data_IF_740901082619
#
_entry.id   IF_740901082619
#
_cell.length_a   1.000
_cell.length_b   1.000
_cell.length_c   1.000
_cell.angle_alpha   90.00
_cell.angle_beta   90.00
_cell.angle_gamma   90.00
#
_symmetry.space_group_name_H-M   'P 1'
#
loop_
_entity.id
_entity.type
_entity.pdbx_description
1 polymer ?
#
# COMPACT_ATOMS: atom_id res chain seq x y z
N UNK A 1 -12.03 -5.76 -14.64
CA UNK A 1 -12.62 -5.03 -15.95
C UNK A 1 -11.61 -4.80 -16.55
N UNK A 2 -11.32 -4.90 -18.45
CA UNK A 2 -10.17 -4.89 -18.98
C UNK A 2 -10.11 -3.59 -19.90
N UNK A 3 -9.06 -2.95 -19.66
CA UNK A 3 -9.01 -2.07 -20.89
C UNK A 3 -8.36 -2.72 -21.97
N UNK A 4 -8.63 -1.42 -23.21
CA UNK A 4 -7.77 -2.11 -24.62
C UNK A 4 -7.06 -1.07 -24.53
N UNK A 5 -6.08 -1.88 -24.80
CA UNK A 5 -5.03 -0.98 -25.36
C UNK A 5 -4.39 -1.47 -26.85
N UNK A 6 -3.95 -0.35 -27.65
CA UNK A 6 -3.32 -0.02 -28.85
C UNK A 6 -1.95 -0.51 -28.71
N UNK A 7 -1.74 -1.37 -29.65
CA UNK A 7 0.06 -2.11 -29.69
C UNK A 7 -0.38 -2.03 -31.73
N UNK A 8 1.07 -2.15 -31.73
CA UNK A 8 1.22 -2.49 -32.81
C UNK A 8 0.77 -3.65 -34.00
N UNK A 9 0.59 -4.75 -33.01
CA UNK A 9 -0.52 -6.18 -33.48
C UNK A 9 -1.79 -5.73 -33.70
N UNK A 10 -2.28 -4.50 -32.65
CA UNK A 10 -3.61 -4.07 -32.54
C UNK A 10 -4.06 -4.22 -31.52
N UNK A 11 -5.42 -4.72 -30.87
CA UNK A 11 -5.64 -4.13 -29.77
C UNK A 11 -5.00 -5.72 -28.81
N UNK A 12 -4.43 -5.16 -27.62
CA UNK A 12 -4.11 -5.80 -26.59
C UNK A 12 -4.95 -6.10 -25.19
N UNK A 13 -5.21 -7.06 -24.60
CA UNK A 13 -6.05 -7.13 -23.60
C UNK A 13 -5.00 -8.00 -22.55
N UNK A 14 -4.17 -8.53 -22.87
CA UNK A 14 -3.46 -9.05 -22.12
C UNK A 14 -3.19 -8.70 -20.78
N UNK A 15 -2.48 -7.20 -20.66
CA UNK A 15 -2.18 -6.29 -19.86
C UNK A 15 -3.63 -6.38 -18.46
N UNK A 16 -4.43 -6.00 -19.02
CA UNK A 16 -5.41 -6.28 -17.74
C UNK A 16 -5.60 -7.26 -17.19
N UNK A 17 -5.50 -8.47 -17.90
CA UNK A 17 -6.04 -9.83 -17.80
C UNK A 17 -5.13 -9.93 -16.28
N UNK A 18 -3.88 -9.56 -16.52
CA UNK A 18 -2.75 -10.03 -15.41
C UNK A 18 -2.33 -8.69 -14.26
N UNK A 19 -4.02 -8.55 -14.26
CA UNK A 19 -3.63 -7.56 -12.97
C UNK A 19 -5.03 -8.53 -12.16
N UNK A 20 -5.78 -7.96 -11.78
CA UNK A 20 -6.70 -8.19 -10.85
C UNK A 20 -7.89 -8.67 -11.63
N UNK A 21 -8.76 -9.43 -11.25
CA UNK A 21 -10.39 -10.22 -11.23
C UNK A 21 -11.10 -9.34 -10.60
N UNK A 22 -12.18 -8.88 -11.19
CA UNK A 22 -13.44 -8.39 -10.47
C UNK A 22 -13.81 -8.69 -8.98
N UNK A 23 -13.48 -9.41 -8.99
CA UNK A 23 -13.59 -10.36 -7.81
C UNK A 23 -12.68 -9.78 -6.32
N UNK A 24 -11.11 -9.69 -7.15
CA UNK A 24 -10.60 -9.24 -6.34
C UNK A 24 -10.38 -8.08 -5.76
N UNK A 25 -10.77 -7.18 -7.37
CA UNK A 25 -11.50 -6.04 -7.28
C UNK A 25 -12.32 -5.22 -5.86
N UNK A 26 -13.52 -6.43 -6.22
CA UNK A 26 -14.19 -5.94 -5.15
C UNK A 26 -14.34 -6.48 -3.48
N UNK A 27 -13.06 -7.67 -3.69
CA UNK A 27 -12.18 -7.74 -2.32
C UNK A 27 -11.85 -6.75 -1.31
N UNK A 28 -11.13 -6.05 -2.25
CA UNK A 28 -10.20 -4.47 -1.95
C UNK A 28 -11.04 -3.77 -1.62
N UNK A 29 -12.02 -3.04 -2.25
CA UNK A 29 -12.84 -1.97 -1.93
C UNK A 29 -13.86 -2.92 -0.49
N UNK A 30 -14.34 -3.79 -0.66
CA UNK A 30 -14.45 -4.49 0.54
C UNK A 30 -13.56 -4.20 1.79
N UNK A 31 -12.01 -4.36 1.50
CA UNK A 31 -11.16 -4.28 3.13
C UNK A 31 -11.30 -2.82 3.58
N UNK A 32 -10.93 -1.72 1.89
CA UNK A 32 -11.22 -0.36 2.60
C UNK A 32 -12.06 0.51 3.04
N UNK A 33 -13.43 -0.30 2.88
CA UNK A 33 -14.39 -0.02 3.29
C UNK A 33 -14.82 -0.60 5.29
N UNK A 34 -14.16 -1.38 4.92
CA UNK A 34 -14.28 -1.99 6.40
C UNK A 34 -13.01 -1.20 7.33
N UNK A 35 -12.14 -0.40 6.58
CA UNK A 35 -11.04 0.22 7.46
C UNK A 35 -11.48 1.71 7.78
N UNK A 36 -12.76 2.39 6.75
CA UNK A 36 -13.01 3.19 7.04
C UNK A 36 -14.24 3.39 8.08
N UNK A 37 -14.68 1.84 8.37
CA UNK A 37 -16.09 2.02 9.14
C UNK A 37 -15.22 1.65 10.61
N UNK A 38 -13.87 0.91 10.67
CA UNK A 38 -13.54 1.03 11.80
C UNK A 38 -12.83 2.66 12.38
N UNK A 39 -12.49 3.11 11.45
CA UNK A 39 -11.74 4.86 11.80
C UNK A 39 -13.16 5.20 11.89
N UNK A 40 -14.35 5.37 11.43
CA UNK A 40 -15.68 5.39 11.52
C UNK A 40 -16.06 5.94 13.30
N UNK A 41 -15.73 4.78 13.66
CA UNK A 41 -16.19 4.25 15.10
C UNK A 41 -15.10 5.08 16.63
N UNK A 42 -14.08 5.54 15.56
CA UNK A 42 -13.35 6.08 16.83
C UNK A 42 -13.75 7.43 17.06
N UNK A 43 -12.78 7.84 18.45
CA UNK A 43 -12.94 9.16 18.99
C UNK A 43 -12.06 10.26 17.93
N UNK A 44 -11.23 9.71 17.33
CA UNK A 44 -10.48 10.90 15.85
C UNK A 44 -11.17 11.69 15.06
N UNK A 45 -10.47 12.94 14.53
CA UNK A 45 -11.37 13.90 13.74
C UNK A 45 -11.37 12.90 12.50
N UNK A 46 -12.66 12.49 11.87
CA UNK A 46 -12.95 11.96 10.89
C UNK A 46 -12.86 12.61 9.22
N UNK A 47 -11.15 12.35 8.94
CA UNK A 47 -10.36 12.74 8.09
C UNK A 47 -10.58 11.67 7.09
N UNK A 48 -11.49 11.29 6.58
CA UNK A 48 -11.61 10.42 5.35
C UNK A 48 -11.26 11.06 4.10
N UNK A 49 -11.09 11.77 3.69
CA UNK A 49 -10.76 12.04 2.40
C UNK A 49 -9.03 11.97 2.19
N UNK A 50 -8.04 11.93 3.31
CA UNK A 50 -7.15 12.06 3.00
C UNK A 50 -6.50 10.15 3.32
N UNK A 51 -7.30 9.80 4.04
CA UNK A 51 -7.44 7.87 4.11
C UNK A 51 -7.47 7.71 2.84
N UNK A 52 -8.51 8.55 2.08
CA UNK A 52 -8.71 7.61 0.78
C UNK A 52 -7.98 7.87 -0.27
N UNK A 53 -7.27 9.20 -0.21
CA UNK A 53 -6.40 9.41 -1.06
C UNK A 53 -5.13 8.53 -0.92
N UNK A 54 -4.55 8.21 0.12
CA UNK A 54 -3.30 7.42 0.63
C UNK A 54 -3.91 6.01 0.11
N UNK A 55 -5.18 5.53 0.14
CA UNK A 55 -5.59 4.04 -0.15
C UNK A 55 -5.64 4.22 -1.95
N UNK A 56 -6.04 5.26 -2.22
CA UNK A 56 -5.98 5.32 -3.85
C UNK A 56 -4.37 4.87 -4.55
N UNK A 57 -3.68 5.98 -3.72
CA UNK A 57 -2.45 6.14 -4.17
C UNK A 57 -1.30 4.92 -4.56
N UNK A 58 -1.74 3.97 -2.77
CA UNK A 58 -0.98 2.83 -2.88
C UNK A 58 -2.12 1.78 -3.39
N UNK A 59 -2.72 1.58 -3.66
CA UNK A 59 -3.91 1.02 -4.66
C UNK A 59 -3.24 0.85 -6.06
N UNK A 60 -3.13 2.57 -6.50
CA UNK A 60 -2.42 2.35 -7.77
C UNK A 60 -0.98 1.97 -8.03
N UNK A 61 -0.15 1.85 -6.97
CA UNK A 61 0.85 2.16 -7.16
C UNK A 61 1.69 0.19 -7.01
N UNK A 62 1.04 -0.24 -6.49
CA UNK A 62 0.91 -2.16 -6.46
C UNK A 62 -0.33 -2.07 -7.45
N UNK A 63 -0.69 -1.92 -7.92
CA UNK A 63 -2.07 -2.35 -9.05
C UNK A 63 -1.17 -3.45 -9.76
N UNK A 64 -1.92 -4.58 -9.67
CA UNK A 64 -0.91 -6.16 -10.39
C UNK A 64 -0.06 -6.76 -9.74
N UNK A 65 0.46 -6.25 -8.53
CA UNK A 65 1.26 -6.97 -7.44
C UNK A 65 0.67 -7.96 -6.73
N UNK A 66 1.37 -8.90 -6.56
CA UNK A 66 0.89 -9.71 -5.95
C UNK A 66 1.70 -10.60 -4.86
N UNK A 67 1.21 -11.18 -4.29
CA UNK A 67 2.36 -11.71 -2.84
C UNK A 67 2.78 -13.07 -3.38
N UNK A 68 3.50 -13.98 -2.72
CA UNK A 68 3.79 -15.27 -2.95
C UNK A 68 2.44 -16.47 -2.82
N UNK A 69 1.94 -15.56 -1.78
CA UNK A 69 0.18 -16.61 -1.83
C UNK A 69 -0.67 -16.29 -2.42
N UNK A 70 -0.23 -15.31 -3.50
CA UNK A 70 -1.27 -15.06 -4.62
C UNK A 70 -2.10 -14.31 -4.46
N UNK A 71 -2.59 -13.75 -3.56
CA UNK A 71 -3.40 -12.11 -3.07
C UNK A 71 -2.74 -11.17 -3.69
N UNK A 72 -3.50 -10.32 -3.85
CA UNK A 72 -3.45 -8.60 -4.28
C UNK A 72 -2.35 -8.33 -3.03
N UNK A 73 -1.40 -7.27 -3.45
CA UNK A 73 -0.70 -7.08 -2.10
C UNK A 73 -0.82 -6.04 -1.58
N UNK A 74 -1.60 -5.03 -2.06
CA UNK A 74 -2.57 -4.31 -1.49
C UNK A 74 -3.31 -4.46 -0.11
N UNK A 75 -3.90 -5.63 0.05
CA UNK A 75 -4.56 -6.46 1.17
C UNK A 75 -3.69 -6.16 2.11
N UNK A 76 -2.41 -6.25 2.65
CA UNK A 76 -1.22 -6.33 3.12
C UNK A 76 -0.89 -4.61 4.02
N UNK A 77 -1.09 -3.74 3.12
CA UNK A 77 -1.34 -2.49 4.01
C UNK A 77 -2.32 -2.18 4.55
N UNK A 78 -3.97 -2.40 3.72
CA UNK A 78 -4.84 -2.71 4.20
C UNK A 78 -4.78 -3.13 5.67
N UNK A 79 -4.32 -4.36 5.97
CA UNK A 79 -4.74 -5.33 6.99
C UNK A 79 -3.97 -4.42 8.63
N UNK A 80 -2.63 -3.71 8.07
CA UNK A 80 -1.73 -3.24 8.84
C UNK A 80 -2.59 -2.05 8.98
N UNK A 81 -3.03 -1.09 8.09
CA UNK A 81 -4.12 -0.03 8.58
C UNK A 81 -5.40 -0.10 9.83
N UNK A 82 -5.42 -1.77 9.46
CA UNK A 82 -6.75 -1.70 10.50
C UNK A 82 -6.27 -2.22 11.53
N UNK A 83 -4.89 -2.83 12.30
CA UNK A 83 -4.47 -2.75 13.09
C UNK A 83 -4.54 -1.79 14.13
N UNK A 84 -3.90 -0.47 13.24
CA UNK A 84 -3.18 0.86 13.64
C UNK A 84 -4.51 1.22 14.04
N UNK A 85 -5.66 1.41 13.54
CA UNK A 85 -7.24 1.80 14.28
C UNK A 85 -7.64 0.60 15.12
N UNK A 86 -8.25 -0.14 15.34
CA UNK A 86 -8.36 -1.24 16.03
C UNK A 86 -7.59 -1.98 16.92
N UNK A 87 -6.59 -1.95 17.07
CA UNK A 87 -5.42 -2.11 18.43
C UNK A 87 -4.90 -1.31 18.81
N UNK A 88 -4.40 0.12 18.26
CA UNK A 88 -3.51 0.57 18.76
C UNK A 88 -4.38 1.97 18.90
N UNK A 89 -5.25 2.17 17.96
CA UNK A 89 -6.06 3.22 18.27
C UNK A 89 -5.57 4.52 17.77
N UNK A 90 -4.51 4.48 16.61
CA UNK A 90 -4.19 6.31 16.19
C UNK A 90 -5.20 6.44 15.11
N UNK A 91 -4.94 7.84 14.80
CA UNK A 91 -5.61 8.67 13.66
C UNK A 91 -5.15 8.94 12.51
N UNK A 92 -5.94 9.55 11.60
CA UNK A 92 -5.81 9.41 9.93
C UNK A 92 -4.10 9.53 9.95
N UNK A 93 -3.29 10.31 10.18
CA UNK A 93 -1.89 10.33 10.29
C UNK A 93 -1.52 9.09 9.78
N UNK A 94 -1.41 8.27 10.91
CA UNK A 94 -0.61 7.16 10.96
C UNK A 94 -1.55 5.86 10.16
N UNK A 95 -2.40 6.32 10.02
CA UNK A 95 -3.23 5.08 9.25
C UNK A 95 -2.81 5.25 7.51
N UNK A 96 -2.82 6.76 7.45
CA UNK A 96 -1.90 7.22 5.74
C UNK A 96 -0.73 6.80 6.00
N UNK A 97 0.02 6.71 7.06
CA UNK A 97 1.32 5.93 6.95
C UNK A 97 1.91 4.52 6.85
N UNK A 98 0.89 4.04 7.55
CA UNK A 98 0.21 2.43 7.68
C UNK A 98 0.56 1.86 5.47
N UNK A 99 -1.01 2.87 5.25
CA UNK A 99 -1.01 2.50 3.41
C UNK A 99 -0.12 2.76 2.83
N UNK A 100 0.94 4.27 2.92
CA UNK A 100 1.99 4.22 2.22
C UNK A 100 3.24 3.70 2.27
N UNK A 101 3.90 3.00 3.51
CA UNK A 101 4.91 2.86 3.72
C UNK A 101 5.88 1.88 2.89
N UNK A 102 4.67 0.92 2.38
CA UNK A 102 5.71 -0.24 1.32
C UNK A 102 5.41 0.86 -0.02
N UNK A 103 4.51 1.78 -0.54
CA UNK A 103 5.05 2.55 -1.57
C UNK A 103 6.51 2.90 -1.66
N UNK A 104 6.71 3.46 -0.97
CA UNK A 104 8.49 3.96 -0.84
C UNK A 104 9.36 3.11 -0.86
N UNK A 105 9.50 1.60 -0.08
CA UNK A 105 10.05 0.68 -0.29
C UNK A 105 9.83 -0.27 -1.76
N UNK A 106 8.75 -0.28 -2.23
CA UNK A 106 9.05 -1.18 -3.34
C UNK A 106 8.48 -0.53 -5.07
N UNK A 107 8.22 0.71 -4.61
CA UNK A 107 8.45 1.58 -5.93
C UNK A 107 9.29 2.48 -6.11
N UNK A 108 9.11 3.56 -7.46
CA UNK A 108 10.31 4.17 -7.35
C UNK A 108 9.94 5.67 -6.75
N UNK A 109 8.93 5.78 -6.15
CA UNK A 109 8.02 6.74 -4.70
C UNK A 109 9.01 6.94 -3.99
N UNK A 110 9.31 8.49 -3.67
CA UNK A 110 10.62 8.56 -2.42
C UNK A 110 9.61 9.31 -1.17
N UNK A 111 10.37 9.38 -0.04
CA UNK A 111 9.77 9.83 1.33
C UNK A 111 9.14 11.28 0.57
N UNK A 112 10.06 11.91 -0.59
CA UNK A 112 9.85 13.59 -0.77
C UNK A 112 9.01 13.42 -1.32
N UNK A 113 8.35 12.32 -1.98
CA UNK A 113 6.80 12.12 -3.14
C UNK A 113 5.79 12.47 -2.10
N UNK A 114 5.98 11.52 -1.30
CA UNK A 114 5.06 11.10 -0.15
C UNK A 114 4.69 12.42 0.35
N UNK A 115 5.89 13.22 0.94
CA UNK A 115 5.48 15.11 1.72
C UNK A 115 4.66 15.76 0.88
N UNK A 116 4.90 15.71 -0.22
CA UNK A 116 4.55 16.38 -2.07
C UNK A 116 3.32 16.29 -1.82
N UNK A 117 2.43 14.87 -2.38
CA UNK A 117 1.40 14.32 -2.42
C UNK A 117 0.29 14.49 -1.09
N UNK A 118 0.84 14.16 0.16
CA UNK A 118 0.31 13.86 1.36
C UNK A 118 0.48 15.46 2.69
N UNK A 119 1.86 15.23 3.68
CA UNK A 119 2.12 16.02 3.95
C UNK A 119 3.29 15.92 4.92
N UNK A 120 4.07 16.44 4.96
CA UNK A 120 5.53 16.48 6.31
C UNK A 120 5.42 15.48 7.01
N UNK A 121 4.05 15.49 7.90
CA UNK A 121 4.18 14.54 9.06
C UNK A 121 4.13 12.97 8.59
N UNK A 122 2.99 12.75 7.29
CA UNK A 122 3.15 11.47 6.85
C UNK A 122 3.64 10.92 6.59
N UNK A 123 4.99 11.58 5.54
CA UNK A 123 6.19 11.07 4.85
C UNK A 123 7.33 11.09 6.43
N UNK A 124 7.54 11.81 7.27
CA UNK A 124 8.13 11.84 8.48
C UNK A 124 7.82 10.06 8.84
N UNK A 125 6.65 9.78 9.31
CA UNK A 125 6.53 8.30 9.76
C UNK A 125 6.55 7.12 8.63
N UNK A 126 6.40 7.61 7.26
CA UNK A 126 6.85 6.85 6.45
C UNK A 126 8.44 6.36 6.42
N UNK A 127 8.68 7.58 6.30
CA UNK A 127 10.43 7.21 6.66
C UNK A 127 10.86 6.88 7.47
N UNK A 128 10.47 7.17 9.15
CA UNK A 128 10.89 6.48 10.02
C UNK A 128 10.63 4.66 10.24
N UNK A 129 9.48 4.20 9.21
CA UNK A 129 8.98 2.64 9.24
C UNK A 129 9.88 2.01 8.06
N UNK A 130 10.21 2.88 7.11
CA UNK A 130 11.29 2.25 5.96
C UNK A 130 12.55 1.99 6.84
N UNK A 131 13.24 2.76 7.37
CA UNK A 131 14.04 2.77 8.24
C UNK A 131 14.31 1.81 8.94
N UNK A 132 13.14 1.52 9.62
CA UNK A 132 13.31 -0.28 10.94
C UNK A 132 12.94 -1.06 10.10
N UNK A 133 12.23 -0.72 9.02
CA UNK A 133 11.93 -2.12 8.07
C UNK A 133 13.77 -2.53 7.23
N UNK A 134 13.82 -1.68 6.40
CA UNK A 134 15.00 -1.11 6.13
C UNK A 134 16.40 -0.83 6.45
N UNK A 135 16.31 -0.68 7.32
CA UNK A 135 17.41 0.18 8.32
C UNK A 135 18.52 -0.73 8.99
N UNK A 136 18.77 -0.87 9.95
CA UNK A 136 19.22 -1.69 11.21
C UNK A 136 18.68 -2.90 10.99
N UNK A 137 17.70 -3.23 11.32
CA UNK A 137 16.88 -4.34 11.81
C UNK A 137 16.82 -5.59 9.57
N UNK A 138 16.58 -4.32 9.31
CA UNK A 138 16.16 -5.18 7.70
C UNK A 138 17.29 -5.12 6.66
N UNK A 139 18.15 -3.89 6.77
CA UNK A 139 19.16 -4.21 5.97
C UNK A 139 20.07 -5.62 6.34
N UNK A 140 20.58 -6.14 7.69
CA UNK A 140 20.72 -7.27 8.14
C UNK A 140 20.21 -8.40 7.24
N UNK A 141 18.88 -8.33 7.70
CA UNK A 141 17.74 -9.76 7.42
C UNK A 141 17.87 -9.44 5.51
N UNK A 142 18.16 -8.07 5.11
CA UNK A 142 18.22 -8.27 3.57
C UNK A 142 19.69 -8.71 2.77
N UNK A 143 20.77 -8.17 3.48
CA UNK A 143 22.61 -9.19 3.09
C UNK A 143 22.34 -9.98 3.83
N UNK A 144 21.36 -11.48 4.75
CA UNK A 144 21.69 -12.34 4.78
C UNK A 144 21.08 -13.12 3.89
N UNK A 145 19.73 -12.69 3.39
CA UNK A 145 19.07 -12.78 2.29
C UNK A 145 19.70 -13.17 1.13
N UNK A 146 20.04 -11.89 0.58
CA UNK A 146 21.25 -12.00 -0.48
C UNK A 146 22.24 -12.56 -0.77
N UNK A 147 23.24 -13.00 0.44
CA UNK A 147 23.75 -13.99 0.85
C UNK A 147 24.09 -15.37 0.95
N UNK A 148 22.50 -15.77 1.50
CA UNK A 148 22.06 -17.33 0.86
C UNK A 148 21.60 -17.35 -0.53
N UNK A 149 21.04 -16.08 -1.34
CA UNK A 149 20.72 -16.30 -2.85
C UNK A 149 22.47 -16.68 -3.54
N UNK A 150 23.35 -16.10 -2.94
CA UNK A 150 24.35 -16.29 -3.87
C UNK A 150 25.16 -17.81 -3.51
N UNK A 151 24.55 -18.43 -2.51
CA UNK A 151 25.30 -19.85 -2.00
C UNK A 151 24.40 -21.07 -2.77
#
# INVERSE_FOLDING_TARGET
MYKKYTTFAGWNWIMETSIFTPAEEMMIEREFQALLDDYANTVHRQKIEIITKAFQFANQAHKGVRRLSGEPYIMHPLAVARIVVREIGLGSTSICAALLHDVVEDTEYSVEDIAHQFNPKIAKIVEGLTKISGGVFGNKASKQAENFRKL
#
